data_IF_455790129567
#
_entry.id   IF_455790129567
#
_cell.length_a   1.000
_cell.length_b   1.000
_cell.length_c   1.000
_cell.angle_alpha   90.00
_cell.angle_beta   90.00
_cell.angle_gamma   90.00
#
_symmetry.space_group_name_H-M   'P 1'
#
loop_
_entity.id
_entity.type
_entity.pdbx_description
1 polymer ?
#
# COMPACT_ATOMS: atom_id res chain seq x y z
N UNK A 1 14.82 27.33 14.08
CA UNK A 1 13.61 27.22 14.46
C UNK A 1 12.87 26.26 14.73
N UNK A 2 12.81 25.00 15.37
CA UNK A 2 12.23 23.68 15.42
C UNK A 2 10.39 23.73 15.07
N UNK A 3 9.38 24.63 15.31
CA UNK A 3 7.85 24.82 15.27
C UNK A 3 7.89 25.58 13.37
N UNK A 4 9.23 26.42 13.27
CA UNK A 4 9.20 26.79 11.54
C UNK A 4 9.47 25.66 10.77
N UNK A 5 10.16 25.07 10.98
CA UNK A 5 10.67 23.54 10.65
C UNK A 5 9.38 22.82 10.11
N UNK A 6 9.11 22.60 11.08
CA UNK A 6 7.39 22.11 11.42
C UNK A 6 6.27 22.41 10.14
N UNK A 7 6.06 23.70 10.42
CA UNK A 7 5.16 24.32 9.41
C UNK A 7 5.53 24.68 7.92
N UNK A 8 6.69 24.56 7.87
CA UNK A 8 7.35 24.45 6.45
C UNK A 8 7.08 23.15 5.97
N UNK A 9 7.59 22.06 6.49
CA UNK A 9 6.98 20.31 6.60
C UNK A 9 5.65 20.14 6.19
N UNK A 10 4.61 21.08 6.71
CA UNK A 10 3.36 20.71 6.40
C UNK A 10 2.63 21.47 5.12
N UNK A 11 3.51 22.47 4.79
CA UNK A 11 3.46 23.55 3.80
C UNK A 11 3.98 22.50 2.69
N UNK A 12 5.02 21.93 2.57
CA UNK A 12 5.39 21.28 1.33
C UNK A 12 4.90 20.04 1.08
N UNK A 13 4.04 19.18 2.39
CA UNK A 13 3.34 18.12 2.10
C UNK A 13 2.15 18.09 1.73
N UNK A 14 1.44 19.15 1.44
CA UNK A 14 0.55 19.43 1.68
C UNK A 14 0.27 20.09 -0.32
N UNK A 15 1.44 21.12 -0.81
CA UNK A 15 2.12 21.33 -1.68
C UNK A 15 2.87 20.52 -2.67
N UNK A 16 2.41 19.57 -2.79
CA UNK A 16 3.37 18.24 -3.76
C UNK A 16 3.18 19.17 -5.13
N UNK A 17 4.59 19.53 -5.58
CA UNK A 17 5.37 20.06 -7.02
C UNK A 17 5.76 19.00 -7.47
N UNK A 18 4.95 18.92 -9.11
CA UNK A 18 5.49 17.88 -10.00
C UNK A 18 6.83 18.30 -10.29
N UNK A 19 7.83 17.04 -10.41
CA UNK A 19 9.24 18.05 -11.77
C UNK A 19 8.80 18.14 -13.07
N UNK A 20 9.28 19.12 -13.73
CA UNK A 20 9.40 20.18 -15.35
C UNK A 20 9.06 18.56 -15.90
N UNK A 21 10.13 17.57 -16.20
CA UNK A 21 9.78 16.22 -16.87
C UNK A 21 8.50 15.78 -16.83
N UNK A 22 8.30 15.59 -15.26
CA UNK A 22 6.80 14.70 -15.26
C UNK A 22 5.52 15.70 -15.57
N UNK A 23 6.04 16.97 -15.67
CA UNK A 23 4.49 17.92 -15.96
C UNK A 23 4.86 17.73 -17.75
N UNK A 24 6.00 17.98 -18.42
CA UNK A 24 5.42 17.67 -19.60
C UNK A 24 5.05 16.08 -20.16
N UNK A 25 5.48 15.21 -19.60
CA UNK A 25 5.04 13.62 -19.77
C UNK A 25 3.55 13.23 -19.31
N UNK A 26 3.00 14.56 -18.61
CA UNK A 26 1.75 14.79 -17.91
C UNK A 26 1.08 15.23 -19.35
N UNK A 27 1.51 16.25 -19.87
CA UNK A 27 0.56 16.94 -20.50
C UNK A 27 0.54 15.92 -21.85
N UNK A 28 1.66 14.73 -22.46
CA UNK A 28 1.54 14.57 -23.59
C UNK A 28 0.90 13.17 -23.71
N UNK A 29 0.16 12.89 -21.65
CA UNK A 29 -0.37 11.68 -22.07
C UNK A 29 -1.75 12.28 -22.15
N UNK A 30 -2.76 13.04 -22.18
CA UNK A 30 -3.50 13.91 -22.85
C UNK A 30 -3.77 12.98 -24.50
N UNK A 31 -2.79 12.84 -25.05
CA UNK A 31 -3.45 12.78 -26.12
C UNK A 31 -3.24 10.93 -26.30
N UNK A 32 -2.95 10.27 -25.17
CA UNK A 32 -3.29 9.03 -25.66
C UNK A 32 -4.49 8.52 -25.78
N UNK A 33 -4.47 7.29 -26.59
CA UNK A 33 -5.56 6.52 -26.68
C UNK A 33 -6.62 5.59 -25.85
N UNK A 34 -8.08 6.50 -25.93
CA UNK A 34 -9.20 5.68 -25.45
C UNK A 34 -8.79 3.88 -25.43
N UNK A 35 -8.17 3.30 -26.38
CA UNK A 35 -7.61 1.82 -26.18
C UNK A 35 -6.96 2.13 -25.25
N UNK A 36 -5.97 2.49 -25.05
CA UNK A 36 -4.66 2.75 -23.96
C UNK A 36 -5.62 2.74 -22.93
N UNK A 37 -6.25 3.85 -22.27
CA UNK A 37 -6.76 4.05 -21.12
C UNK A 37 -7.80 3.36 -20.79
N UNK A 38 -8.43 2.15 -21.58
CA UNK A 38 -9.40 1.07 -21.18
C UNK A 38 -8.39 -0.32 -20.84
N UNK A 39 -7.68 -0.24 -21.59
CA UNK A 39 -6.38 -1.45 -21.42
C UNK A 39 -6.28 -1.66 -20.47
N UNK A 40 -5.55 -0.07 -19.97
CA UNK A 40 -5.02 -0.35 -18.66
C UNK A 40 -5.81 0.08 -17.30
N UNK A 41 -6.93 0.46 -17.46
CA UNK A 41 -8.58 0.08 -16.43
C UNK A 41 -8.27 -1.08 -16.17
N UNK A 42 -8.65 -1.92 -17.09
CA UNK A 42 -8.87 -3.41 -17.15
C UNK A 42 -7.48 -4.27 -16.22
N UNK A 43 -6.64 -3.80 -16.76
CA UNK A 43 -5.84 -4.60 -16.14
C UNK A 43 -5.37 -3.90 -14.76
N UNK A 44 -5.95 -3.10 -14.06
CA UNK A 44 -5.65 -2.78 -12.75
C UNK A 44 -7.26 -3.36 -11.93
N UNK A 45 -8.16 -3.31 -12.92
CA UNK A 45 -9.74 -4.29 -12.60
C UNK A 45 -8.56 -5.76 -11.96
N UNK A 46 -7.88 -6.22 -12.96
CA UNK A 46 -7.69 -7.41 -12.42
C UNK A 46 -6.93 -7.34 -11.53
N UNK A 47 -5.93 -6.68 -11.71
CA UNK A 47 -4.99 -6.85 -10.41
C UNK A 47 -5.72 -6.30 -8.73
N UNK A 48 -6.45 -5.04 -8.94
CA UNK A 48 -7.25 -5.32 -7.58
C UNK A 48 -8.16 -6.41 -6.98
N UNK A 49 -8.75 -7.07 -8.25
CA UNK A 49 -9.34 -8.19 -7.68
C UNK A 49 -8.21 -9.21 -7.36
N UNK A 50 -7.26 -9.51 -8.04
CA UNK A 50 -6.21 -10.57 -7.04
C UNK A 50 -5.77 -10.11 -5.66
N UNK A 51 -5.21 -8.98 -5.55
CA UNK A 51 -5.29 -8.64 -4.08
C UNK A 51 -6.20 -8.54 -3.74
N UNK A 52 -7.46 -7.92 -3.69
CA UNK A 52 -8.50 -7.94 -2.60
C UNK A 52 -9.23 -9.30 -2.42
N UNK A 53 -9.37 -10.43 -3.36
CA UNK A 53 -9.70 -11.92 -2.69
C UNK A 53 -8.46 -12.37 -2.38
N UNK A 54 -7.17 -12.18 -2.52
CA UNK A 54 -6.63 -12.84 -1.98
C UNK A 54 -5.94 -12.00 -0.70
N UNK A 55 -6.07 -11.02 -0.13
CA UNK A 55 -5.84 -10.65 1.49
C UNK A 55 -7.47 -11.30 2.46
N UNK A 56 -8.28 -10.82 1.65
CA UNK A 56 -9.46 -11.73 2.71
C UNK A 56 -9.66 -13.00 2.37
N UNK A 57 -8.93 -13.96 2.01
CA UNK A 57 -8.38 -15.29 2.43
C UNK A 57 -7.56 -15.69 3.58
N UNK A 58 -6.90 -14.71 3.90
CA UNK A 58 -6.12 -14.41 5.19
C UNK A 58 -7.08 -13.96 6.55
N UNK A 59 -6.46 -15.66 7.13
CA UNK A 59 -7.65 -15.36 8.49
C UNK A 59 -6.78 -14.41 9.24
N UNK A 60 -8.32 -13.30 9.52
CA UNK A 60 -8.31 -12.35 9.97
C UNK A 60 -7.82 -10.77 9.64
N UNK A 61 -7.18 -11.02 8.09
CA UNK A 61 -7.43 -9.74 7.39
C UNK A 61 -8.48 -9.34 6.87
N UNK A 62 -8.62 -8.44 6.82
CA UNK A 62 -9.81 -7.42 6.03
C UNK A 62 -9.31 -6.31 4.89
N UNK A 63 -10.10 -5.87 4.02
CA UNK A 63 -9.62 -5.19 2.57
C UNK A 63 -10.60 -4.84 2.10
N UNK A 64 -11.59 -3.70 2.35
CA UNK A 64 -12.34 -3.13 1.44
C UNK A 64 -12.17 -3.51 0.04
N UNK A 65 -13.74 -3.66 -1.09
CA UNK A 65 -12.84 -3.07 -2.14
C UNK A 65 -13.10 -1.39 -2.84
N UNK A 66 -11.63 -0.87 -2.83
CA UNK A 66 -11.60 0.35 -3.71
C UNK A 66 -12.29 0.66 -4.81
N UNK A 67 -13.13 1.87 -4.72
CA UNK A 67 -13.96 1.78 -5.61
C UNK A 67 -12.65 3.23 -6.59
N UNK A 68 -11.80 3.55 -6.81
CA UNK A 68 -10.35 4.18 -7.23
C UNK A 68 -9.58 3.75 -6.77
N UNK A 69 -8.55 4.46 -7.71
CA UNK A 69 -6.81 4.52 -6.85
C UNK A 69 -6.24 3.26 -7.37
N UNK A 70 -4.91 2.56 -7.04
CA UNK A 70 -4.06 2.05 -7.13
C UNK A 70 -3.55 1.13 -5.99
N UNK A 71 -4.16 1.57 -5.06
CA UNK A 71 -4.29 1.26 -3.47
C UNK A 71 -5.60 0.79 -3.01
N UNK A 72 -5.17 -0.15 -2.00
CA UNK A 72 -6.05 -0.10 -0.60
C UNK A 72 -5.60 -0.25 0.77
N UNK A 73 -6.01 -0.08 1.98
CA UNK A 73 -6.38 0.04 3.04
C UNK A 73 -6.62 -1.59 3.83
N UNK A 74 -5.57 -2.19 4.17
CA UNK A 74 -5.85 -3.38 4.91
C UNK A 74 -5.71 -3.41 6.53
N UNK A 75 -6.57 -3.97 6.92
CA UNK A 75 -7.03 -4.56 8.44
C UNK A 75 -5.86 -5.55 8.71
N UNK A 76 -4.83 -5.80 9.22
CA UNK A 76 -3.76 -6.70 9.84
C UNK A 76 -4.66 -7.32 11.26
N UNK A 77 -4.32 -8.85 11.52
CA UNK A 77 -4.20 -9.37 12.54
C UNK A 77 -3.00 -9.16 13.71
N UNK A 78 -2.58 -8.04 13.64
CA UNK A 78 -1.72 -7.30 14.55
C UNK A 78 -1.50 -6.70 15.11
N UNK A 79 -0.83 -6.36 16.53
CA UNK A 79 -0.97 -5.92 17.38
C UNK A 79 -0.33 -4.28 16.81
N UNK A 80 0.47 -4.00 16.51
CA UNK A 80 1.29 -2.71 15.80
C UNK A 80 1.82 -2.97 14.50
N UNK A 81 1.12 -2.42 13.55
CA UNK A 81 1.56 -2.52 12.17
C UNK A 81 2.88 -1.43 11.66
N UNK A 82 2.83 -0.63 12.47
CA UNK A 82 4.37 0.17 12.35
C UNK A 82 5.77 -0.93 12.68
N UNK A 83 5.57 -1.24 13.76
CA UNK A 83 6.21 -2.71 13.88
C UNK A 83 5.89 -3.44 12.99
N UNK A 84 4.82 -4.52 12.79
CA UNK A 84 5.27 -5.08 11.86
C UNK A 84 5.90 -5.14 10.48
N UNK A 85 5.41 -4.05 9.87
CA UNK A 85 5.94 -3.36 8.40
C UNK A 85 7.93 -3.28 8.76
N UNK A 86 7.92 -2.35 10.08
CA UNK A 86 9.37 -2.48 10.44
C UNK A 86 10.33 -4.17 10.34
N UNK A 87 9.22 -5.03 11.12
CA UNK A 87 9.95 -6.13 11.36
C UNK A 87 9.91 -7.24 9.81
N UNK A 88 9.16 -6.96 9.45
CA UNK A 88 9.19 -7.80 7.85
C UNK A 88 10.32 -7.06 6.80
N UNK A 89 10.41 -5.99 7.39
CA UNK A 89 12.23 -5.63 6.52
C UNK A 89 13.52 -6.44 7.08
N UNK A 90 13.14 -5.96 8.69
CA UNK A 90 14.54 -6.15 9.33
C UNK A 90 14.81 -7.81 9.93
N UNK A 91 13.87 -8.89 9.83
CA UNK A 91 14.19 -9.81 11.05
C UNK A 91 13.40 -11.09 10.05
N UNK A 92 12.45 -10.39 9.01
CA UNK A 92 11.92 -11.65 8.32
C UNK A 92 12.05 -11.54 6.77
N UNK A 93 11.89 -13.26 6.54
CA UNK A 93 12.32 -13.51 4.96
C UNK A 93 11.52 -14.64 4.55
N UNK A 94 10.95 -14.55 3.79
CA UNK A 94 10.44 -16.47 3.25
C UNK A 94 10.74 -16.37 1.51
N UNK A 95 11.42 -17.69 1.54
CA UNK A 95 12.40 -18.21 0.37
C UNK A 95 13.41 -17.02 -0.49
N UNK A 96 13.78 -16.17 0.59
CA UNK A 96 14.56 -15.28 0.27
C UNK A 96 13.72 -13.63 -0.21
N UNK A 97 12.69 -13.60 0.07
CA UNK A 97 11.64 -12.48 -0.18
C UNK A 97 11.27 -11.85 0.95
N UNK A 98 10.40 -10.75 0.62
CA UNK A 98 9.94 -10.44 1.93
C UNK A 98 8.74 -9.22 0.83
N UNK A 99 8.03 -8.69 2.14
CA UNK A 99 6.75 -7.46 1.75
C UNK A 99 7.23 -6.17 2.15
N UNK A 100 6.99 -5.14 1.29
CA UNK A 100 6.90 -3.75 1.75
C UNK A 100 5.80 -3.13 1.73
N UNK A 101 5.18 -2.65 3.07
CA UNK A 101 3.85 -2.14 3.03
C UNK A 101 4.43 -0.86 3.86
N UNK A 102 3.09 0.26 3.34
CA UNK A 102 3.38 1.24 4.61
C UNK A 102 2.01 1.07 5.52
N UNK A 103 2.81 1.51 6.82
CA UNK A 103 1.55 1.51 8.09
C UNK A 103 0.68 3.09 7.98
N UNK A 104 -0.69 2.52 8.01
CA UNK A 104 -1.88 3.54 7.82
C UNK A 104 -1.66 4.53 8.89
N UNK A 105 -1.10 4.73 10.90
CA UNK A 105 -1.10 5.42 11.51
C UNK A 105 -0.90 6.93 11.35
N UNK A 106 -0.08 6.85 10.24
CA UNK A 106 0.16 8.20 10.26
C UNK A 106 -0.43 9.27 8.96
N UNK A 107 -2.01 8.56 8.56
CA UNK A 107 -2.69 8.72 7.83
C UNK A 107 -4.00 9.26 8.47
N UNK A 108 -4.18 9.00 10.05
CA UNK A 108 -5.43 9.55 10.44
C UNK A 108 -4.81 10.25 11.55
N UNK A 109 -5.72 11.44 11.48
CA UNK A 109 -5.78 12.75 12.42
C UNK A 109 -5.41 12.12 14.09
N UNK A 110 -6.97 11.14 14.05
CA UNK A 110 -7.25 10.97 15.31
C UNK A 110 -6.34 9.65 15.94
N UNK A 111 -5.97 10.06 17.15
CA UNK A 111 -4.91 9.53 17.61
C UNK A 111 -5.75 7.66 17.83
N UNK A 112 -4.73 6.81 17.85
CA UNK A 112 -5.31 5.53 17.41
C UNK A 112 -5.81 4.76 16.76
N UNK A 113 -6.24 5.50 15.63
CA UNK A 113 -6.58 4.90 14.37
C UNK A 113 -6.01 4.45 13.75
N UNK A 114 -6.10 3.59 13.03
CA UNK A 114 -4.65 3.34 12.15
C UNK A 114 -3.78 2.38 12.09
N UNK A 115 -3.95 1.97 13.89
CA UNK A 115 -3.17 0.91 14.30
C UNK A 115 -2.19 -0.44 13.73
N UNK A 116 -3.52 -1.18 13.34
CA UNK A 116 -3.42 -2.24 13.00
C UNK A 116 -3.93 -2.51 11.19
N UNK A 117 -3.17 -1.44 10.63
CA UNK A 117 -3.64 -1.15 8.93
C UNK A 117 -2.52 -1.22 8.32
N UNK A 118 -2.73 -1.55 7.10
CA UNK A 118 -1.64 -0.74 6.35
C UNK A 118 -2.29 -0.46 4.64
N UNK A 119 -1.64 0.54 4.53
CA UNK A 119 -1.82 0.37 2.73
C UNK A 119 -0.78 -0.09 1.84
N UNK A 120 -1.93 -1.17 1.21
CA UNK A 120 -0.87 -1.82 -0.02
C UNK A 120 -1.59 -1.08 -1.73
N UNK A 121 -0.22 -0.87 -2.43
CA UNK A 121 -0.68 -1.00 -3.75
C UNK A 121 -0.31 -2.06 -4.51
N UNK A 122 -1.85 -2.41 -5.60
CA UNK A 122 -1.62 -2.87 -6.68
C UNK A 122 -0.94 -2.81 -8.36
N UNK A 123 0.00 -2.71 -7.81
CA UNK A 123 1.09 -2.12 -8.78
C UNK A 123 1.78 -2.69 -9.90
N UNK A 124 2.08 -4.08 -9.13
CA UNK A 124 2.94 -5.46 -9.37
C UNK A 124 1.90 -6.24 -10.43
N UNK A 125 2.79 -6.91 -11.25
CA UNK A 125 1.82 -8.03 -11.98
C UNK A 125 0.95 -8.89 -11.11
N UNK A 126 0.19 -9.46 -11.70
CA UNK A 126 -0.97 -10.56 -10.93
C UNK A 126 -0.46 -11.60 -10.22
N UNK A 127 1.17 -12.37 -10.96
CA UNK A 127 1.82 -13.36 -10.70
C UNK A 127 2.60 -13.21 -9.20
N UNK A 128 3.35 -11.77 -9.50
CA UNK A 128 3.77 -11.15 -8.57
C UNK A 128 3.40 -10.65 -6.83
N UNK A 129 1.73 -9.97 -6.99
CA UNK A 129 0.67 -10.19 -6.29
C UNK A 129 0.49 -11.16 -5.57
N UNK A 130 0.05 -12.20 -6.47
CA UNK A 130 0.13 -14.09 -5.56
C UNK A 130 1.22 -14.29 -4.59
N UNK A 131 2.40 -13.82 -5.67
CA UNK A 131 3.20 -14.41 -4.92
C UNK A 131 3.63 -13.32 -2.89
N UNK A 132 3.36 -12.04 -3.73
CA UNK A 132 3.46 -11.63 -2.40
C UNK A 132 2.29 -11.70 -1.48
N UNK A 133 1.29 -12.46 -1.47
CA UNK A 133 0.03 -12.53 -1.00
C UNK A 133 0.77 -13.83 0.26
N UNK A 134 1.25 -14.60 -0.82
CA UNK A 134 1.82 -15.98 -0.07
C UNK A 134 2.73 -15.76 1.06
N UNK A 135 3.25 -14.27 0.47
CA UNK A 135 4.94 -13.68 1.64
C UNK A 135 4.06 -13.79 3.08
N UNK A 136 3.06 -12.79 2.73
CA UNK A 136 2.43 -11.43 3.71
C UNK A 136 1.67 -12.85 4.68
N UNK A 137 1.19 -13.67 3.83
CA UNK A 137 0.33 -14.35 5.23
C UNK A 137 1.51 -15.25 5.81
N UNK A 138 2.55 -15.60 5.11
CA UNK A 138 4.11 -16.58 6.22
C UNK A 138 4.46 -15.28 7.25
N UNK A 139 4.63 -14.34 6.72
CA UNK A 139 4.58 -13.14 7.61
C UNK A 139 3.72 -13.20 9.23
N UNK A 140 2.52 -12.93 8.64
CA UNK A 140 1.65 -12.73 9.85
C UNK A 140 1.47 -14.16 10.63
N UNK A 141 2.15 -15.31 9.36
CA UNK A 141 2.05 -16.79 10.88
C UNK A 141 3.14 -16.75 11.45
N UNK A 142 4.39 -16.20 11.38
CA UNK A 142 5.39 -15.37 11.72
C UNK A 142 5.70 -14.55 12.47
N UNK A 143 5.12 -13.94 12.71
CA UNK A 143 5.05 -12.58 13.55
C UNK A 143 4.66 -12.58 14.92
N UNK A 144 5.93 -11.80 15.97
CA UNK A 144 5.44 -12.27 17.07
C UNK A 144 4.19 -11.75 17.70
N UNK A 145 3.96 -10.30 17.10
CA UNK A 145 2.79 -9.48 17.81
C UNK A 145 1.68 -9.84 17.23
N UNK A 146 1.26 -11.26 16.34
CA UNK A 146 0.10 -11.16 15.94
C UNK A 146 -1.06 -11.75 16.88
N UNK A 147 -2.53 -11.48 16.62
CA UNK A 147 -3.22 -11.25 17.41
C UNK A 147 -4.16 -12.09 17.02
N UNK A 148 -4.31 -13.25 16.32
CA UNK A 148 -5.37 -14.65 16.20
C UNK A 148 -4.30 -15.47 16.10
#
# INVERSE_FOLDING_TARGET
>A
NAEVRNAVMKFCQARLSPPLIGQIAAEASLDASEEYARETYDEYVERRKCLIDGLNRIPGVYSPIPMGAFYTVAKLPVDDADKFCAWCLSDFEYEGQTVMMAPASGFYTTPGLGKNEVRMAYVLKKEDLAKALVVLQKALEAYPGKTV
#
